data_IF_464587245671
#
_entry.id   IF_464587245671
#
_cell.length_a   1.000
_cell.length_b   1.000
_cell.length_c   1.000
_cell.angle_alpha   90.00
_cell.angle_beta   90.00
_cell.angle_gamma   90.00
#
_symmetry.space_group_name_H-M   'P 1'
#
loop_
_entity.id
_entity.type
_entity.pdbx_description
1 polymer ?
#
# COMPACT_ATOMS: atom_id res chain seq x y z
N UNK A 1 33.62 14.90 -0.14
CA UNK A 1 32.23 14.04 0.58
C UNK A 1 31.40 13.33 -0.78
N UNK A 2 30.90 12.48 -0.36
CA UNK A 2 30.30 11.68 -1.57
C UNK A 2 28.97 12.67 -1.86
N UNK A 3 28.66 12.84 -3.04
CA UNK A 3 27.35 14.06 -3.43
C UNK A 3 26.15 13.69 -3.18
N UNK A 4 26.15 12.14 -2.57
CA UNK A 4 24.80 11.45 -2.43
C UNK A 4 24.43 11.89 -0.82
N UNK A 5 25.35 12.21 0.17
CA UNK A 5 25.13 12.96 1.16
C UNK A 5 24.38 13.74 1.86
N UNK A 6 23.67 14.61 0.98
CA UNK A 6 22.75 16.15 1.82
C UNK A 6 22.58 16.18 3.19
N UNK A 7 23.13 17.57 3.85
CA UNK A 7 22.56 18.04 4.74
C UNK A 7 21.22 17.63 5.31
N UNK A 8 20.41 17.59 4.65
CA UNK A 8 18.75 16.93 5.08
C UNK A 8 18.98 15.43 5.27
N UNK A 9 19.64 14.27 4.67
CA UNK A 9 20.15 13.00 4.27
C UNK A 9 21.04 13.30 5.38
N UNK A 10 21.74 13.63 6.03
CA UNK A 10 22.93 13.40 6.95
C UNK A 10 22.17 13.57 8.19
N UNK A 11 21.09 14.98 8.65
CA UNK A 11 20.74 14.61 9.85
C UNK A 11 19.18 13.68 9.85
N UNK A 12 18.56 13.11 8.75
CA UNK A 12 17.75 11.94 9.34
C UNK A 12 17.97 10.78 9.38
N UNK A 13 19.48 10.40 8.87
CA UNK A 13 20.28 9.37 8.99
C UNK A 13 21.14 9.50 10.31
N UNK A 14 20.95 10.14 10.53
CA UNK A 14 21.85 10.51 11.99
C UNK A 14 20.81 10.16 13.09
N UNK A 15 19.33 10.47 13.16
CA UNK A 15 18.30 10.35 13.63
C UNK A 15 17.98 9.47 14.04
N UNK A 16 17.08 8.28 12.76
CA UNK A 16 17.93 6.84 12.44
C UNK A 16 18.64 6.34 13.23
N UNK A 17 19.68 6.34 13.23
CA UNK A 17 20.84 6.16 14.20
C UNK A 17 22.06 5.13 13.31
N UNK A 18 22.24 5.75 11.98
CA UNK A 18 22.73 5.47 10.96
C UNK A 18 23.59 6.60 10.80
N UNK A 19 24.81 6.51 9.74
CA UNK A 19 25.38 7.46 9.09
C UNK A 19 25.51 7.16 7.46
N UNK A 20 24.94 8.31 6.54
CA UNK A 20 24.96 8.58 5.22
C UNK A 20 26.25 8.55 4.35
N UNK A 21 27.20 9.00 5.28
CA UNK A 21 29.10 8.68 5.02
C UNK A 21 29.19 6.99 4.84
N UNK A 22 29.01 6.27 5.80
CA UNK A 22 29.67 4.79 5.79
C UNK A 22 28.23 3.74 5.31
N UNK A 23 27.05 4.25 5.21
CA UNK A 23 25.89 3.55 4.84
C UNK A 23 26.08 3.58 3.07
N UNK A 24 27.08 2.00 2.99
CA UNK A 24 26.51 1.12 2.13
C UNK A 24 27.09 1.28 0.61
N UNK A 25 26.56 0.89 -0.73
CA UNK A 25 26.74 0.59 -1.94
C UNK A 25 25.53 0.70 -3.04
N UNK A 26 25.67 0.10 -3.73
CA UNK A 26 24.27 0.07 -4.23
C UNK A 26 23.19 -1.05 -4.00
N UNK A 27 23.81 -1.97 -3.34
CA UNK A 27 23.41 -3.37 -2.62
C UNK A 27 24.42 -3.15 -1.11
N UNK A 28 23.66 -3.78 -0.38
CA UNK A 28 24.00 -3.91 1.20
C UNK A 28 23.05 -4.99 2.27
N UNK A 29 23.88 -5.29 2.56
CA UNK A 29 23.86 -6.97 3.59
C UNK A 29 23.91 -6.59 4.47
N UNK A 30 23.13 -6.83 5.74
CA UNK A 30 23.17 -6.38 7.25
C UNK A 30 23.31 -7.80 8.06
N UNK A 31 23.46 -7.64 9.21
CA UNK A 31 23.19 -9.01 10.05
C UNK A 31 21.47 -8.53 10.73
N UNK A 32 20.31 -9.37 10.83
CA UNK A 32 18.94 -8.75 11.24
C UNK A 32 19.12 -8.94 12.68
N UNK A 33 20.37 -9.34 13.50
CA UNK A 33 19.95 -9.37 15.21
C UNK A 33 20.66 -7.82 15.18
N UNK A 34 21.13 -7.12 14.83
CA UNK A 34 22.28 -6.49 14.43
C UNK A 34 21.73 -4.84 14.16
N UNK A 35 20.45 -5.10 13.62
CA UNK A 35 20.01 -4.04 13.00
C UNK A 35 19.26 -2.58 14.76
N UNK A 36 19.19 -1.65 14.64
CA UNK A 36 19.07 -0.64 15.50
C UNK A 36 17.57 -0.95 16.12
N UNK A 37 16.66 -1.77 15.91
CA UNK A 37 16.19 -2.02 17.11
C UNK A 37 15.01 -3.04 16.64
N UNK A 38 14.27 -4.05 17.28
CA UNK A 38 13.94 -5.38 17.46
C UNK A 38 12.90 -5.74 16.19
N UNK A 39 12.24 -4.36 16.43
CA UNK A 39 11.04 -3.89 15.13
C UNK A 39 11.37 -4.04 13.53
N UNK A 40 12.28 -3.56 13.21
CA UNK A 40 12.81 -3.57 11.99
C UNK A 40 13.15 -4.90 11.18
N UNK A 41 13.33 -6.11 11.81
CA UNK A 41 13.35 -7.44 10.78
C UNK A 41 12.19 -8.13 11.12
N UNK A 42 11.22 -8.01 12.19
CA UNK A 42 9.78 -8.07 12.38
C UNK A 42 9.20 -7.92 11.29
N UNK A 43 9.21 -6.36 10.94
CA UNK A 43 8.30 -5.70 10.03
C UNK A 43 9.17 -6.20 8.97
N UNK A 44 10.19 -6.53 8.01
CA UNK A 44 11.23 -6.83 7.15
C UNK A 44 10.18 -8.36 6.95
N UNK A 45 10.71 -9.25 7.56
CA UNK A 45 10.08 -10.30 7.51
C UNK A 45 8.87 -10.77 6.97
N UNK A 46 8.03 -10.32 7.82
CA UNK A 46 6.69 -9.89 7.43
C UNK A 46 6.09 -9.72 6.31
N UNK A 47 6.53 -8.29 6.08
CA UNK A 47 6.27 -7.91 4.58
C UNK A 47 6.97 -8.99 3.17
N UNK A 48 8.35 -9.50 3.05
CA UNK A 48 8.93 -10.02 1.96
C UNK A 48 8.15 -11.17 2.42
N UNK A 49 8.01 -11.86 3.14
CA UNK A 49 7.06 -13.17 3.34
C UNK A 49 5.71 -13.12 2.51
N UNK A 50 4.99 -11.62 3.08
CA UNK A 50 3.86 -11.08 2.18
C UNK A 50 3.72 -11.20 1.12
N UNK A 51 5.45 -10.58 0.88
CA UNK A 51 5.52 -10.35 -1.07
C UNK A 51 5.79 -11.15 -2.12
N UNK A 52 6.59 -12.39 -1.18
CA UNK A 52 6.44 -13.92 -1.82
C UNK A 52 5.15 -14.09 -1.89
N UNK A 53 4.19 -14.17 -1.19
CA UNK A 53 3.08 -15.06 -0.70
C UNK A 53 2.00 -14.63 -1.95
N UNK A 54 1.95 -13.57 -2.14
CA UNK A 54 1.05 -12.70 -3.51
C UNK A 54 1.98 -12.55 -4.47
N UNK A 55 3.21 -13.21 -4.59
CA UNK A 55 3.60 -13.29 -6.07
C UNK A 55 3.27 -14.95 -6.38
N UNK A 56 3.84 -15.93 -5.33
CA UNK A 56 3.16 -17.14 -5.39
C UNK A 56 1.73 -17.46 -5.87
N UNK A 57 1.14 -16.70 -5.20
CA UNK A 57 -0.69 -16.69 -5.67
C UNK A 57 -0.65 -16.27 -6.86
N UNK A 58 0.19 -14.99 -6.97
CA UNK A 58 -0.31 -14.39 -9.02
C UNK A 58 0.85 -15.27 -9.74
N UNK A 59 1.28 -16.01 -9.78
CA UNK A 59 1.98 -17.49 -10.79
C UNK A 59 0.74 -18.59 -10.33
N UNK A 60 0.50 -18.66 -9.28
CA UNK A 60 -0.42 -20.10 -9.40
C UNK A 60 -1.89 -20.06 -10.49
N UNK A 61 -2.20 -18.37 -10.30
CA UNK A 61 -2.90 -17.92 -10.65
C UNK A 61 -3.25 -18.11 -12.47
N UNK A 62 -1.83 -17.14 -12.65
CA UNK A 62 -1.59 -17.25 -14.43
C UNK A 62 -1.56 -18.69 -14.77
N UNK A 63 -0.89 -19.99 -13.66
CA UNK A 63 -0.93 -21.29 -14.18
C UNK A 63 -1.53 -22.04 -14.74
N UNK A 64 -2.89 -21.72 -13.46
CA UNK A 64 -3.74 -22.59 -12.83
C UNK A 64 -5.20 -22.23 -13.61
N UNK A 65 -5.34 -21.09 -13.82
CA UNK A 65 -6.53 -20.17 -14.17
C UNK A 65 -6.25 -19.38 -15.58
N UNK A 66 -4.87 -18.88 -16.64
CA UNK A 66 -4.76 -18.44 -16.94
C UNK A 66 -4.93 -17.14 -16.87
N UNK A 67 -5.29 -16.64 -15.75
CA UNK A 67 -5.56 -15.13 -15.73
C UNK A 67 -4.01 -14.06 -14.85
N UNK A 68 -3.45 -13.75 -15.96
CA UNK A 68 -2.53 -12.54 -15.44
C UNK A 68 -2.67 -11.55 -14.69
N UNK A 69 -3.72 -11.18 -14.20
CA UNK A 69 -4.24 -9.60 -13.85
C UNK A 69 -3.46 -9.92 -12.16
N UNK A 70 -3.02 -10.39 -11.35
CA UNK A 70 -2.27 -10.73 -10.44
C UNK A 70 -0.74 -10.39 -10.67
N UNK A 71 -0.04 -11.27 -11.51
CA UNK A 71 0.98 -10.29 -12.42
C UNK A 71 1.23 -9.56 -12.86
N UNK A 72 0.43 -8.95 -13.86
CA UNK A 72 0.06 -7.73 -13.97
C UNK A 72 0.14 -6.50 -12.40
N UNK A 73 -0.44 -6.96 -11.31
CA UNK A 73 -0.62 -5.81 -10.40
C UNK A 73 0.62 -5.87 -9.48
N UNK A 74 1.10 -7.15 -9.37
CA UNK A 74 2.37 -6.87 -8.79
C UNK A 74 4.17 -6.53 -9.45
N UNK A 75 3.75 -6.75 -10.63
CA UNK A 75 4.71 -6.09 -11.39
C UNK A 75 4.59 -4.62 -11.54
N UNK A 76 3.28 -4.62 -11.93
CA UNK A 76 3.08 -3.06 -12.16
C UNK A 76 2.60 -2.37 -10.97
N UNK A 77 3.13 -2.88 -9.28
CA UNK A 77 3.16 -1.88 -8.71
C UNK A 77 5.11 -1.59 -8.05
N UNK A 78 5.51 -2.52 -8.63
CA UNK A 78 7.18 -2.37 -8.47
C UNK A 78 7.39 -1.65 -9.55
N UNK A 79 7.07 -1.87 -10.96
CA UNK A 79 7.18 -0.38 -11.86
C UNK A 79 6.75 0.53 -11.67
N UNK A 80 5.68 0.64 -11.21
CA UNK A 80 5.60 2.06 -10.40
C UNK A 80 6.12 2.48 -8.73
N UNK A 81 6.82 1.93 -8.54
CA UNK A 81 8.33 2.65 -7.32
C UNK A 81 9.09 2.60 -7.98
N UNK A 82 9.48 1.93 -9.52
CA UNK A 82 11.05 2.42 -9.75
C UNK A 82 10.55 3.82 -10.36
N UNK A 83 9.78 3.86 -10.67
CA UNK A 83 9.49 5.45 -11.06
C UNK A 83 9.61 6.26 -10.49
N UNK A 84 8.60 6.51 -9.21
CA UNK A 84 8.74 7.72 -7.98
C UNK A 84 9.70 7.43 -7.32
N UNK A 85 10.44 6.70 -6.66
CA UNK A 85 11.22 6.06 -5.63
C UNK A 85 12.68 7.01 -6.13
N UNK A 86 13.33 6.77 -6.90
CA UNK A 86 14.62 7.40 -6.99
C UNK A 86 14.52 8.57 -7.04
N UNK A 87 13.52 9.80 -8.04
CA UNK A 87 13.43 11.10 -7.65
C UNK A 87 13.65 11.35 -6.62
N UNK A 88 12.67 11.13 -6.01
CA UNK A 88 12.54 10.97 -4.28
C UNK A 88 14.02 11.00 -3.27
N UNK A 89 13.96 9.90 -3.51
CA UNK A 89 15.61 9.53 -2.55
C UNK A 89 17.00 10.34 -3.18
N UNK A 90 16.83 10.66 -4.73
CA UNK A 90 18.04 11.55 -5.16
C UNK A 90 17.67 13.40 -6.24
N UNK A 91 17.05 13.88 -5.31
CA UNK A 91 16.69 14.91 -6.12
C UNK A 91 17.68 15.84 -6.45
N UNK A 92 18.81 16.18 -6.19
CA UNK A 92 19.24 16.63 -6.96
C UNK A 92 19.95 15.44 -8.03
N UNK A 93 20.47 14.60 -8.37
CA UNK A 93 20.68 13.93 -9.19
C UNK A 93 19.77 13.62 -10.77
N UNK A 94 18.62 14.40 -10.20
CA UNK A 94 17.07 14.24 -10.55
C UNK A 94 17.41 15.71 -11.37
N UNK A 95 17.71 16.64 -11.08
CA UNK A 95 17.86 17.94 -11.20
C UNK A 95 16.06 18.70 -11.02
N UNK A 96 15.75 18.27 -9.51
CA UNK A 96 14.89 18.95 -8.87
C UNK A 96 15.45 19.27 -7.38
N UNK A 97 16.41 19.22 -6.96
CA UNK A 97 16.95 19.64 -5.71
C UNK A 97 16.64 21.29 -5.14
N UNK A 98 16.38 22.04 -6.59
CA UNK A 98 15.77 23.55 -6.24
C UNK A 98 14.44 23.97 -6.11
N UNK A 99 13.87 22.47 -6.28
CA UNK A 99 12.23 22.65 -6.14
C UNK A 99 11.87 21.36 -5.16
N UNK A 100 12.32 20.13 -4.47
CA UNK A 100 12.06 19.33 -4.24
C UNK A 100 13.93 18.60 -3.21
N UNK A 101 13.40 19.13 -1.69
CA UNK A 101 14.54 18.38 -0.79
C UNK A 101 14.15 17.12 -0.42
N UNK A 102 15.16 16.03 0.01
CA UNK A 102 15.25 15.09 0.54
C UNK A 102 13.93 14.83 1.09
N UNK A 103 12.98 14.14 1.24
CA UNK A 103 11.29 13.77 1.57
C UNK A 103 11.28 13.30 2.65
N UNK A 104 12.31 12.17 3.11
CA UNK A 104 12.15 11.15 3.84
C UNK A 104 13.63 10.52 4.17
N UNK A 105 13.65 9.79 5.25
CA UNK A 105 14.69 8.69 4.97
C UNK A 105 14.09 7.10 5.48
N UNK A 106 14.25 6.23 5.08
CA UNK A 106 14.36 4.89 5.92
C UNK A 106 15.61 4.66 6.59
N UNK A 107 15.31 3.69 7.43
CA UNK A 107 16.15 3.57 8.70
C UNK A 107 16.80 2.28 7.69
N UNK A 108 17.92 1.42 8.06
CA UNK A 108 18.94 0.67 7.04
C UNK A 108 18.04 -0.95 7.80
N UNK A 109 17.49 -1.75 6.87
CA UNK A 109 17.84 -3.21 7.11
C UNK A 109 18.51 -4.51 6.74
N UNK A 110 17.92 -5.42 6.80
CA UNK A 110 19.10 -6.66 6.67
C UNK A 110 19.01 -6.21 4.98
N UNK A 111 18.21 -5.97 4.09
CA UNK A 111 18.81 -5.96 2.62
C UNK A 111 18.34 -4.75 2.27
N UNK A 112 19.70 -3.88 1.97
CA UNK A 112 19.46 -2.35 1.42
C UNK A 112 19.98 -2.35 -0.15
N UNK A 113 19.49 -0.92 -0.59
CA UNK A 113 19.67 -0.59 -2.08
C UNK A 113 19.99 0.62 -1.93
N UNK A 114 20.95 0.94 -3.08
CA UNK A 114 20.98 2.83 -3.23
C UNK A 114 21.33 3.31 -2.48
N UNK A 115 22.35 3.32 -1.60
CA UNK A 115 23.84 3.38 -0.74
C UNK A 115 22.35 3.74 1.03
N UNK A 116 21.71 2.75 0.95
CA UNK A 116 21.13 2.58 2.24
C UNK A 116 19.63 3.43 1.81
N UNK A 117 19.11 3.70 1.17
CA UNK A 117 17.91 4.70 0.76
C UNK A 117 16.26 3.80 0.17
N UNK A 118 17.01 2.59 -0.18
CA UNK A 118 15.41 2.03 -1.03
C UNK A 118 15.86 0.60 0.21
N UNK A 119 15.48 -0.04 1.06
CA UNK A 119 15.34 -1.14 1.80
C UNK A 119 14.60 -1.82 0.97
N UNK A 120 14.84 -3.18 0.96
CA UNK A 120 13.70 -4.78 0.58
C UNK A 120 12.46 -4.49 0.55
N UNK A 121 12.13 -4.35 2.09
CA UNK A 121 10.81 -4.34 2.69
C UNK A 121 10.11 -2.96 1.84
N UNK A 122 10.94 -2.08 1.48
CA UNK A 122 9.78 -0.96 1.20
C UNK A 122 9.53 -1.30 -0.95
N UNK A 123 10.33 -2.39 -1.27
CA UNK A 123 10.34 -3.02 -2.29
C UNK A 123 9.40 -3.91 -2.57
N UNK A 124 8.90 -4.73 -1.44
CA UNK A 124 8.80 -5.95 -0.98
C UNK A 124 7.16 -4.58 -0.73
N UNK A 125 6.92 -4.32 0.30
CA UNK A 125 5.56 -3.57 0.61
C UNK A 125 4.37 -3.40 -0.33
N UNK A 126 5.01 -2.95 -1.49
CA UNK A 126 4.20 -2.52 -2.24
C UNK A 126 3.34 -2.98 -3.45
N UNK A 127 3.74 -4.04 -4.18
CA UNK A 127 2.95 -5.31 -4.82
C UNK A 127 2.61 -6.49 -3.64
N UNK A 128 2.76 -6.46 -2.20
CA UNK A 128 2.19 -6.93 -1.43
C UNK A 128 0.84 -6.33 -1.05
N UNK A 129 1.12 -5.08 -0.91
CA UNK A 129 -0.28 -4.40 0.49
C UNK A 129 -1.34 -4.48 -1.18
N UNK A 130 -0.96 -3.60 -2.29
CA UNK A 130 -1.48 -3.70 -3.98
C UNK A 130 -2.44 -4.93 -3.79
N UNK A 131 -1.77 -6.21 -4.13
CA UNK A 131 -2.34 -7.49 -3.96
C UNK A 131 -3.61 -7.99 -2.78
N UNK A 132 -3.08 -8.04 -1.84
CA UNK A 132 -3.98 -7.60 -0.46
C UNK A 132 -5.33 -6.74 -0.71
N UNK A 133 -5.34 -6.11 -1.12
CA UNK A 133 -6.12 -5.15 -1.45
C UNK A 133 -7.46 -5.56 -2.51
N UNK A 134 -6.64 -5.34 -3.55
CA UNK A 134 -7.13 -6.27 -4.56
C UNK A 134 -7.88 -7.31 -4.53
N UNK A 135 -7.34 -8.08 -3.63
CA UNK A 135 -8.05 -9.49 -3.45
C UNK A 135 -9.16 -9.78 -2.62
N UNK A 136 -9.15 -8.69 -1.99
CA UNK A 136 -10.28 -8.59 -0.83
C UNK A 136 -11.16 -8.26 -1.70
N UNK A 137 -11.09 -6.86 -2.44
CA UNK A 137 -12.28 -6.21 -2.89
C UNK A 137 -12.81 -6.88 -4.36
N UNK A 138 -11.43 -7.66 -5.22
CA UNK A 138 -12.20 -9.34 -5.56
C UNK A 138 -13.42 -10.35 -5.69
N UNK A 139 -12.42 -10.71 -4.07
CA UNK A 139 -13.26 -11.87 -3.49
C UNK A 139 -14.79 -11.22 -3.11
N UNK A 140 -14.79 -9.98 -2.78
CA UNK A 140 -16.42 -9.65 -2.56
C UNK A 140 -17.15 -9.17 -4.11
N UNK A 141 -16.53 -9.65 -5.31
CA UNK A 141 -17.01 -9.14 -6.88
C UNK A 141 -17.04 -8.10 -6.90
N UNK A 142 -16.62 -6.81 -6.47
CA UNK A 142 -17.14 -5.71 -6.75
C UNK A 142 -16.79 -5.32 -8.26
N UNK A 143 -15.93 -5.51 -8.83
CA UNK A 143 -15.02 -5.18 -10.02
C UNK A 143 -16.45 -5.66 -10.94
N UNK A 144 -17.12 -6.43 -11.15
CA UNK A 144 -18.24 -7.16 -11.64
C UNK A 144 -19.13 -6.48 -11.57
N UNK A 145 -19.60 -6.25 -10.21
CA UNK A 145 -20.81 -5.72 -10.07
C UNK A 145 -21.11 -4.56 -10.59
N UNK A 146 -19.94 -3.73 -10.07
CA UNK A 146 -20.05 -2.10 -9.88
C UNK A 146 -19.19 -1.75 -11.04
N UNK A 147 -18.21 -2.13 -11.93
CA UNK A 147 -17.36 -1.87 -12.61
C UNK A 147 -16.02 -2.06 -11.85
N UNK A 148 -14.67 -1.54 -13.33
CA UNK A 148 -13.49 -1.12 -13.05
C UNK A 148 -13.43 0.01 -12.45
N UNK A 149 -14.19 1.17 -12.83
CA UNK A 149 -13.76 2.09 -11.55
C UNK A 149 -14.07 1.93 -10.29
N UNK A 150 -15.46 1.72 -9.32
CA UNK A 150 -15.96 1.57 -8.45
C UNK A 150 -14.97 0.46 -7.76
N UNK A 151 -14.64 -0.79 -8.36
CA UNK A 151 -14.07 -1.36 -8.25
C UNK A 151 -12.40 -0.73 -7.46
N UNK A 152 -11.63 -0.16 -8.32
CA UNK A 152 -10.43 0.58 -7.97
C UNK A 152 -10.57 1.54 -6.83
N UNK A 153 -11.34 2.37 -6.99
CA UNK A 153 -11.65 3.09 -5.82
C UNK A 153 -12.50 2.24 -4.41
N UNK A 154 -12.54 0.96 -4.35
CA UNK A 154 -12.43 0.07 -3.36
C UNK A 154 -11.06 -0.59 -2.96
N UNK A 155 -9.88 -0.78 -3.92
CA UNK A 155 -8.90 -1.44 -3.87
C UNK A 155 -8.24 -0.12 -3.27
N UNK A 156 -8.17 1.03 -3.35
CA UNK A 156 -7.18 2.40 -2.51
C UNK A 156 -8.25 2.05 -1.41
N UNK A 157 -9.50 2.40 -1.23
CA UNK A 157 -9.71 2.18 0.50
C UNK A 157 -9.36 1.49 1.28
N UNK A 158 -9.44 0.11 0.88
CA UNK A 158 -9.18 -1.28 1.75
C UNK A 158 -7.23 -0.98 1.68
N UNK A 159 -6.47 -0.49 0.62
CA UNK A 159 -5.36 -0.53 0.57
C UNK A 159 -4.97 0.46 2.10
N UNK A 160 -5.38 1.81 1.79
CA UNK A 160 -5.71 2.82 2.70
C UNK A 160 -5.62 1.65 4.10
N UNK A 161 -6.34 1.20 4.54
CA UNK A 161 -7.05 1.06 5.74
C UNK A 161 -5.74 -0.01 6.12
N UNK A 162 -4.97 -0.80 5.29
CA UNK A 162 -4.15 -2.22 5.98
C UNK A 162 -2.62 -0.84 6.16
N UNK A 163 -2.25 0.08 5.15
CA UNK A 163 -1.13 0.82 4.69
C UNK A 163 -0.93 1.93 6.20
N UNK A 164 -2.20 2.07 6.28
CA UNK A 164 -2.29 3.57 7.48
C UNK A 164 -1.84 2.80 8.21
N UNK A 165 -1.68 2.04 9.24
CA UNK A 165 -1.78 0.97 10.26
C UNK A 165 -0.29 1.23 10.39
N UNK A 166 0.70 1.01 9.33
CA UNK A 166 1.86 0.77 9.18
C UNK A 166 2.79 2.27 9.13
N UNK A 167 1.91 3.13 8.76
CA UNK A 167 2.11 4.52 8.08
C UNK A 167 2.52 5.21 9.44
N UNK A 168 1.48 5.31 10.42
CA UNK A 168 1.56 5.85 11.54
C UNK A 168 2.50 5.28 12.86
N UNK A 169 2.98 4.34 12.46
CA UNK A 169 3.42 3.89 13.85
C UNK A 169 5.22 3.67 12.74
N UNK A 170 5.48 3.98 11.85
CA UNK A 170 7.12 3.91 11.82
C UNK A 170 7.55 4.99 11.96
N UNK A 171 7.44 6.20 11.88
CA UNK A 171 8.48 7.01 12.66
C UNK A 171 8.05 6.95 14.04
N UNK A 172 7.23 6.25 14.62
CA UNK A 172 7.10 5.86 16.64
C UNK A 172 8.45 4.91 16.52
N UNK A 173 8.72 4.34 15.79
CA UNK A 173 9.30 2.68 15.59
C UNK A 173 10.61 2.97 14.83
N UNK A 174 11.20 4.44 14.81
CA UNK A 174 12.34 5.00 13.60
C UNK A 174 12.26 3.60 12.45
N UNK A 175 11.23 3.18 11.81
CA UNK A 175 11.00 2.63 10.64
C UNK A 175 11.52 3.56 9.24
N UNK A 176 11.01 4.71 9.46
CA UNK A 176 11.77 6.01 8.62
C UNK A 176 11.75 7.04 9.35
N UNK A 177 11.32 8.31 8.55
CA UNK A 177 11.50 9.44 9.28
C UNK A 177 11.20 10.30 7.93
N UNK A 178 10.24 11.44 8.27
CA UNK A 178 10.15 12.33 7.38
C UNK A 178 10.39 13.92 7.41
N UNK A 179 10.93 14.30 6.59
CA UNK A 179 11.74 15.85 6.67
C UNK A 179 9.88 16.65 6.89
N UNK A 180 9.97 16.67 8.34
CA UNK A 180 8.82 17.76 8.66
C UNK A 180 8.89 19.26 8.20
N UNK A 181 9.98 19.73 7.65
CA UNK A 181 9.96 21.43 7.36
C UNK A 181 9.76 21.35 5.63
N UNK A 182 9.63 20.09 4.81
CA UNK A 182 9.27 19.84 3.29
C UNK A 182 7.99 20.37 2.72
N UNK A 183 8.20 21.38 2.19
CA UNK A 183 6.68 21.47 2.13
C UNK A 183 5.57 20.57 1.14
N UNK A 184 6.55 19.99 0.52
CA UNK A 184 5.56 18.45 -0.20
C UNK A 184 5.11 17.65 0.90
N UNK A 185 5.79 17.53 2.05
CA UNK A 185 5.22 16.92 3.38
C UNK A 185 4.31 17.46 4.38
N UNK A 186 3.58 18.94 3.99
CA UNK A 186 2.56 19.49 4.30
C UNK A 186 1.43 19.30 4.08
N UNK A 187 0.25 19.38 5.01
CA UNK A 187 0.91 19.62 5.96
C UNK A 187 0.53 18.33 6.64
N UNK A 188 1.02 18.32 7.64
CA UNK A 188 1.26 17.00 8.93
C UNK A 188 0.00 16.85 9.14
N UNK A 189 -0.52 15.29 8.94
CA UNK A 189 -0.89 14.62 10.09
C UNK A 189 -0.61 13.80 11.45
N UNK A 190 -0.46 14.63 12.58
CA UNK A 190 0.04 13.71 13.39
C UNK A 190 1.66 13.44 12.82
N UNK A 191 2.39 12.61 13.03
CA UNK A 191 4.48 12.24 12.17
C UNK A 191 4.13 12.05 11.15
N UNK A 192 2.59 12.28 10.00
CA UNK A 192 2.35 11.29 8.75
C UNK A 192 2.11 12.64 8.00
N UNK A 193 3.17 12.86 6.76
CA UNK A 193 2.06 14.09 5.87
C UNK A 193 1.22 13.37 5.38
N UNK A 194 -0.37 14.68 5.34
CA UNK A 194 -1.47 14.17 5.24
C UNK A 194 -1.50 13.97 3.50
N UNK A 195 -0.22 14.69 2.72
CA UNK A 195 -0.19 14.05 1.16
C UNK A 195 -0.16 12.54 1.46
N UNK A 196 0.41 12.30 2.22
CA UNK A 196 0.80 10.73 1.99
C UNK A 196 -0.30 9.71 2.65
N UNK A 197 -1.10 10.24 3.82
CA UNK A 197 -2.21 9.55 3.93
C UNK A 197 -3.44 9.28 2.85
N UNK A 198 -3.61 10.54 1.71
CA UNK A 198 -4.29 10.37 0.52
C UNK A 198 -3.48 10.12 -0.78
N UNK A 199 -2.09 10.07 -1.21
CA UNK A 199 -1.80 9.90 -2.37
C UNK A 199 -1.11 8.59 -2.44
N UNK A 200 -0.42 8.22 -0.92
CA UNK A 200 0.41 6.93 -1.01
C UNK A 200 -0.25 5.77 -0.33
N UNK A 201 -1.20 6.22 0.72
CA UNK A 201 -2.23 5.41 0.98
C UNK A 201 -3.26 4.85 -0.21
N UNK A 202 -3.73 5.73 -0.88
CA UNK A 202 -5.49 5.51 -1.36
C UNK A 202 -5.53 6.01 -2.84
N UNK A 203 -4.52 6.78 -3.73
CA UNK A 203 -4.53 6.98 -4.92
C UNK A 203 -3.81 6.43 -5.68
N UNK A 204 -2.41 6.09 -5.31
CA UNK A 204 -1.57 5.10 -6.13
C UNK A 204 -2.20 3.85 -6.06
N UNK A 205 -2.62 3.21 -5.53
CA UNK A 205 -3.05 1.80 -5.51
C UNK A 205 -4.56 1.95 -6.18
N UNK A 206 -4.89 3.14 -6.42
CA UNK A 206 -6.46 3.22 -7.43
C UNK A 206 -6.73 3.15 -8.51
N UNK A 207 -5.30 4.02 -8.64
CA UNK A 207 -4.66 4.27 -10.50
C UNK A 207 -4.21 2.83 -10.81
N UNK A 208 -3.19 2.13 -9.74
CA UNK A 208 -3.28 0.88 -10.68
C UNK A 208 -4.16 0.09 -10.61
N UNK A 209 -5.01 -0.13 -9.61
CA UNK A 209 -5.97 -1.14 -9.62
C UNK A 209 -6.83 -0.60 -10.62
N UNK A 210 -7.16 0.69 -11.21
CA UNK A 210 -7.80 0.56 -12.56
C UNK A 210 -7.36 0.74 -13.47
N UNK A 211 -5.83 0.68 -14.16
CA UNK A 211 -4.89 0.58 -15.20
C UNK A 211 -4.87 -1.15 -15.08
N UNK A 212 -4.83 -1.94 -14.16
CA UNK A 212 -4.61 -3.35 -14.28
C UNK A 212 -5.81 -3.80 -14.74
N UNK A 213 -7.06 -3.32 -14.24
CA UNK A 213 -8.55 -4.19 -14.34
C UNK A 213 -9.04 -3.69 -15.74
N UNK A 214 -8.42 -2.46 -16.39
CA UNK A 214 -8.73 -2.10 -17.34
C UNK A 214 -8.10 -2.55 -18.56
N UNK A 215 -6.45 -3.12 -18.19
CA UNK A 215 -6.06 -3.50 -19.51
C UNK A 215 -5.73 -5.22 -19.50
N UNK A 216 -6.02 -5.91 -18.28
CA UNK A 216 -5.62 -7.21 -18.12
C UNK A 216 -7.07 -7.28 -17.44
N UNK A 217 -7.68 -6.75 -16.65
CA UNK A 217 -8.48 -7.95 -15.59
C UNK A 217 -10.00 -8.04 -16.03
N UNK A 218 -10.89 -6.77 -16.51
CA UNK A 218 -11.59 -7.51 -17.13
C UNK A 218 -11.39 -8.19 -18.51
N UNK A 219 -10.71 -8.50 -19.00
CA UNK A 219 -10.64 -9.24 -20.36
C UNK A 219 -10.57 -10.55 -19.88
N UNK A 220 -9.32 -10.99 -18.79
CA UNK A 220 -9.58 -12.17 -17.91
C UNK A 220 -10.63 -12.99 -18.02
N UNK A 221 -11.44 -12.09 -16.88
CA UNK A 221 -12.81 -12.10 -16.55
C UNK A 221 -13.90 -12.91 -17.65
N UNK A 222 -13.35 -12.07 -18.75
CA UNK A 222 -14.09 -12.63 -19.74
C UNK A 222 -13.26 -13.93 -20.56
N UNK A 223 -12.97 -14.65 -19.72
CA UNK A 223 -11.71 -15.82 -20.62
C UNK A 223 -11.00 -15.59 -21.92
N UNK A 224 -10.41 -14.20 -21.68
CA UNK A 224 -9.10 -13.80 -22.56
C UNK A 224 -8.07 -14.01 -22.00
N UNK A 225 -6.84 -14.96 -22.61
CA UNK A 225 -5.47 -15.12 -22.36
C UNK A 225 -4.95 -14.44 -23.45
N UNK A 226 -3.21 -14.20 -22.46
CA UNK A 226 -2.49 -13.28 -22.95
C UNK A 226 -0.99 -14.16 -23.24
N UNK A 227 -0.42 -13.80 -24.15
CA UNK A 227 0.92 -14.24 -24.50
C UNK A 227 1.86 -13.24 -23.42
N UNK A 228 3.13 -14.21 -23.27
CA UNK A 228 3.86 -13.18 -22.40
C UNK A 228 4.80 -12.06 -22.58
N UNK A 229 4.73 -11.60 -24.06
CA UNK A 229 5.26 -10.50 -24.42
C UNK A 229 3.71 -9.50 -24.35
N UNK A 230 2.39 -9.67 -24.37
CA UNK A 230 1.33 -9.02 -23.87
C UNK A 230 1.22 -8.74 -22.68
N UNK A 231 1.32 -9.20 -21.42
CA UNK A 231 1.55 -9.35 -20.04
C UNK A 231 2.24 -8.29 -19.84
N UNK A 232 3.36 -8.51 -20.34
CA UNK A 232 4.76 -7.20 -20.12
C UNK A 232 4.55 -6.22 -20.60
N UNK A 233 4.31 -5.55 -21.86
CA UNK A 233 4.19 -4.37 -21.80
C UNK A 233 2.74 -3.73 -21.33
N UNK A 234 1.44 -4.77 -21.18
CA UNK A 234 0.31 -4.10 -20.17
C UNK A 234 0.69 -4.19 -18.83
N UNK A 235 1.42 -4.62 -18.28
CA UNK A 235 1.75 -4.34 -16.56
C UNK A 235 3.38 -3.04 -16.79
N UNK A 236 3.71 -2.96 -18.16
CA UNK A 236 4.57 -1.77 -17.89
C UNK A 236 3.76 0.02 -18.52
N UNK A 237 2.95 0.04 -18.85
CA UNK A 237 1.68 0.48 -19.52
C UNK A 237 0.55 0.42 -18.00
N UNK A 238 0.61 0.12 -17.54
CA UNK A 238 -0.30 0.24 -16.02
C UNK A 238 0.55 0.75 -14.96
N UNK A 239 2.27 0.41 -15.03
CA UNK A 239 3.21 1.12 -13.76
C UNK A 239 2.97 2.30 -14.03
N UNK A 240 3.08 2.96 -15.94
CA UNK A 240 3.51 4.02 -15.83
C UNK A 240 2.10 5.10 -15.42
N UNK A 241 1.04 4.98 -16.32
CA UNK A 241 -0.59 5.54 -16.05
C UNK A 241 -0.34 5.28 -14.68
N UNK A 242 -0.27 4.53 -13.76
CA UNK A 242 -0.57 4.55 -12.32
C UNK A 242 0.61 5.47 -11.95
N UNK A 243 1.34 5.95 -12.03
CA UNK A 243 2.94 7.41 -11.65
C UNK A 243 2.15 8.26 -12.40
N UNK A 244 1.40 8.45 -13.33
CA UNK A 244 1.03 9.22 -13.72
C UNK A 244 -0.91 9.91 -12.66
N UNK A 245 -1.31 8.86 -12.33
CA UNK A 245 -2.50 8.83 -11.38
C UNK A 245 -1.99 9.49 -10.17
N UNK A 246 -0.64 9.24 -9.86
CA UNK A 246 -0.20 10.23 -8.65
C UNK A 246 -0.10 11.40 -8.79
N UNK A 247 0.26 11.84 -9.56
CA UNK A 247 0.56 13.49 -10.27
C UNK A 247 -1.11 14.02 -10.21
N UNK A 248 -2.27 13.12 -11.12
CA UNK A 248 -3.38 13.58 -11.55
C UNK A 248 -4.51 13.53 -10.42
N UNK A 249 -4.03 12.75 -9.65
CA UNK A 249 -5.47 12.56 -8.94
C UNK A 249 -5.85 13.48 -7.55
N UNK A 250 -4.57 13.81 -7.40
CA UNK A 250 -4.45 14.86 -6.11
C UNK A 250 -4.34 16.26 -6.49
N UNK A 251 -4.50 16.77 -7.76
CA UNK A 251 -4.21 17.99 -8.76
C UNK A 251 -5.58 18.95 -7.74
N UNK A 252 -6.77 18.63 -7.43
CA UNK A 252 -7.48 19.38 -7.44
C UNK A 252 -6.83 20.19 -5.63
N UNK A 253 -6.43 19.22 -4.43
CA UNK A 253 -6.07 19.56 -3.90
C UNK A 253 -4.54 20.24 -3.69
N UNK A 254 -4.01 19.60 -4.08
CA UNK A 254 -2.32 20.60 -4.95
C UNK A 254 -2.34 21.68 -5.66
N UNK A 255 -3.51 21.95 -5.89
CA UNK A 255 -3.83 23.47 -6.87
C UNK A 255 -4.58 24.40 -5.85
N UNK A 256 -5.58 23.86 -5.04
CA UNK A 256 -6.10 24.78 -3.86
C UNK A 256 -4.22 24.99 -3.07
N UNK A 257 -3.86 24.40 -2.94
CA UNK A 257 -2.80 24.62 -1.67
C UNK A 257 -1.81 25.90 -2.58
N UNK A 258 -1.37 25.44 -3.73
CA UNK A 258 -0.51 25.84 -4.20
C UNK A 258 -1.14 27.53 -4.67
N UNK A 259 -2.28 27.91 -4.93
CA UNK A 259 -2.95 29.13 -5.47
C UNK A 259 -3.27 29.85 -4.08
N UNK A 260 -3.97 29.30 -2.85
CA UNK A 260 -4.07 30.15 -1.95
C UNK A 260 -2.72 30.16 -1.25
N UNK A 261 -1.50 29.47 -1.15
CA UNK A 261 -0.42 29.98 -0.58
C UNK A 261 -0.23 29.08 0.93
N UNK A 262 -1.83 28.25 1.37
CA UNK A 262 -2.27 27.83 2.58
C UNK A 262 -2.13 26.30 2.54
N UNK A 263 -1.44 25.99 3.34
CA UNK A 263 -0.96 24.48 3.63
C UNK A 263 -2.36 23.84 4.53
N UNK A 264 -3.03 24.88 4.78
CA UNK A 264 -4.46 24.23 5.70
C UNK A 264 -5.70 23.98 4.71
N UNK A 265 -5.84 25.16 3.58
CA UNK A 265 -6.53 24.83 2.23
C UNK A 265 -5.81 23.30 1.56
N UNK A 266 -4.79 23.77 1.15
CA UNK A 266 -4.17 22.23 0.85
C UNK A 266 -4.91 21.21 1.63
N UNK A 267 -4.84 21.41 2.58
CA UNK A 267 -4.52 19.92 3.63
C UNK A 267 -6.53 20.02 3.66
N UNK A 268 -7.16 20.66 3.86
CA UNK A 268 -8.93 20.62 3.32
C UNK A 268 -8.89 19.81 2.31
N UNK A 269 -8.33 20.01 1.32
CA UNK A 269 -8.84 19.25 0.08
C UNK A 269 -8.16 17.69 -0.02
N UNK A 270 -7.32 17.95 0.14
CA UNK A 270 -6.79 15.93 0.56
C UNK A 270 -7.47 15.68 1.31
N UNK A 271 -7.95 16.17 2.77
CA UNK A 271 -9.12 15.30 3.29
C UNK A 271 -10.56 15.14 2.53
N UNK A 272 -10.65 15.92 1.85
CA UNK A 272 -12.02 15.82 0.94
C UNK A 272 -11.98 14.84 -0.13
N UNK A 273 -10.90 15.05 -0.72
CA UNK A 273 -10.84 13.51 -1.66
C UNK A 273 -10.67 12.62 -0.92
N UNK A 274 -10.10 12.26 0.00
CA UNK A 274 -10.18 10.89 1.14
C UNK A 274 -10.85 10.55 1.44
N UNK A 275 -12.04 11.68 2.15
CA UNK A 275 -13.88 11.07 2.17
C UNK A 275 -14.79 11.43 1.32
N UNK A 276 -14.15 11.60 0.10
CA UNK A 276 -15.34 11.19 -1.42
C UNK A 276 -14.85 9.95 -1.89
N UNK A 277 -13.76 8.98 -1.80
CA UNK A 277 -12.84 8.38 -2.13
C UNK A 277 -13.73 7.06 -0.99
N UNK A 278 -14.02 7.51 0.00
CA UNK A 278 -14.46 6.61 1.44
C UNK A 278 -15.49 6.36 1.73
N UNK A 279 -16.41 7.38 0.75
CA UNK A 279 -18.00 7.60 1.06
C UNK A 279 -18.48 6.75 -0.64
N UNK A 280 -17.64 6.34 -1.75
CA UNK A 280 -18.06 5.36 -2.47
C UNK A 280 -17.49 3.98 -2.16
N UNK A 281 -16.45 3.95 -1.67
CA UNK A 281 -15.90 2.54 -1.32
C UNK A 281 -17.09 2.11 -0.29
N UNK A 282 -17.57 2.73 1.04
CA UNK A 282 -18.41 2.40 1.88
C UNK A 282 -19.48 1.40 1.76
N UNK A 283 -20.30 2.34 0.81
CA UNK A 283 -21.14 2.03 0.06
C UNK A 283 -21.28 0.84 -0.64
N UNK A 284 -19.95 0.87 -1.39
CA UNK A 284 -20.31 -0.03 -2.69
C UNK A 284 -20.09 -1.83 -1.81
N UNK A 285 -18.68 -1.66 -0.78
CA UNK A 285 -18.51 -2.66 -0.01
C UNK A 285 -19.42 -2.88 0.62
N UNK A 286 -20.35 -2.32 1.82
CA UNK A 286 -21.14 -2.55 2.50
C UNK A 286 -22.94 -2.51 1.93
N UNK A 287 -22.93 -2.44 0.51
CA UNK A 287 -23.92 -2.51 -0.35
C UNK A 287 -23.85 -4.30 -0.77
N UNK A 288 -22.78 -4.48 -1.47
CA UNK A 288 -22.42 -5.87 -1.87
C UNK A 288 -22.58 -6.84 -0.43
N UNK A 289 -21.87 -6.72 0.34
CA UNK A 289 -21.81 -7.51 1.34
C UNK A 289 -22.54 -7.75 2.09
N UNK A 290 -24.27 -7.07 2.24
CA UNK A 290 -25.27 -7.27 2.46
C UNK A 290 -26.00 -8.26 1.48
N UNK A 291 -26.36 -7.62 0.17
CA UNK A 291 -26.23 -8.76 -0.85
C UNK A 291 -25.96 -9.82 -1.23
N UNK A 292 -24.62 -9.85 -0.52
CA UNK A 292 -23.99 -11.76 -1.12
C UNK A 292 -24.40 -12.05 0.10
N UNK A 293 -24.79 -11.83 1.85
CA UNK A 293 -25.36 -12.29 2.66
C UNK A 293 -26.58 -12.86 2.49
N UNK A 294 -27.86 -12.08 1.95
CA UNK A 294 -28.92 -12.28 1.93
C UNK A 294 -29.29 -13.16 0.46
N UNK A 295 -28.72 -13.69 -0.87
CA UNK A 295 -28.34 -14.53 -2.10
C UNK A 295 -27.46 -15.26 -1.86
N UNK A 296 -27.73 -16.54 -2.25
CA UNK A 296 -27.51 -17.64 -2.48
C UNK A 296 -26.30 -17.76 -3.56
N UNK A 297 -25.30 -18.33 -3.22
CA UNK A 297 -24.45 -18.84 -4.78
C UNK A 297 -25.19 -19.40 -5.94
N UNK A 298 -25.15 -18.72 -7.24
CA UNK A 298 -25.88 -19.28 -8.23
C UNK A 298 -24.90 -19.61 -9.54
N UNK A 299 -24.87 -20.45 -10.52
CA UNK A 299 -24.30 -20.63 -11.38
C UNK A 299 -24.16 -19.54 -12.66
N UNK A 300 -24.95 -18.49 -11.98
CA UNK A 300 -24.96 -17.46 -12.77
C UNK A 300 -24.49 -16.34 -12.14
N UNK A 301 -23.98 -15.89 -11.01
CA UNK A 301 -23.22 -15.17 -9.98
C UNK A 301 -22.76 -15.68 -9.47
N UNK A 302 -21.54 -16.51 -10.07
CA UNK A 302 -20.18 -17.65 -8.87
C UNK A 302 -19.58 -16.45 -8.45
N UNK A 303 -19.42 -16.97 -7.28
CA UNK A 303 -18.79 -16.29 -5.92
C UNK A 303 -17.12 -16.26 -6.37
N UNK A 304 -15.77 -15.15 -6.61
CA UNK A 304 -14.61 -15.45 -6.37
C UNK A 304 -14.21 -15.80 -5.26
N UNK A 305 -13.41 -16.87 -5.42
CA UNK A 305 -12.32 -17.83 -4.03
C UNK A 305 -11.42 -17.70 -4.27
N UNK A 306 -10.83 -16.61 -3.43
CA UNK A 306 -9.19 -15.97 -3.28
C UNK A 306 -8.75 -17.50 -2.07
N UNK A 307 -7.85 -17.37 -2.26
CA UNK A 307 -6.61 -18.43 -1.76
C UNK A 307 -6.92 -18.26 -0.19
N UNK A 308 -7.82 -19.12 0.72
CA UNK A 308 -7.34 -19.32 2.45
C UNK A 308 -5.97 -18.66 3.13
N UNK A 309 -4.89 -19.18 2.26
CA UNK A 309 -4.09 -18.60 3.25
C UNK A 309 -3.34 -17.09 2.74
N UNK A 310 -3.98 -16.39 1.79
CA UNK A 310 -3.84 -15.16 1.58
C UNK A 310 -4.65 -14.67 2.36
N UNK A 311 -5.56 -14.56 2.28
CA UNK A 311 -7.00 -14.46 3.71
C UNK A 311 -5.93 -14.08 5.26
N UNK A 312 -5.22 -15.55 5.62
CA UNK A 312 -5.02 -15.42 6.48
C UNK A 312 -3.22 -15.13 6.45
N UNK A 313 -2.35 -14.60 5.52
CA UNK A 313 -1.11 -14.05 5.92
C UNK A 313 -1.94 -12.88 5.88
N UNK A 314 -3.08 -11.79 5.49
CA UNK A 314 -3.88 -10.69 5.87
C UNK A 314 -3.89 -10.24 7.04
N UNK A 315 -4.89 -11.66 7.75
CA UNK A 315 -4.94 -11.83 9.47
C UNK A 315 -3.86 -11.38 10.38
N UNK A 316 -2.58 -12.12 9.76
CA UNK A 316 -1.65 -12.49 10.43
C UNK A 316 -0.17 -10.92 10.24
N UNK A 317 -0.89 -10.25 9.55
CA UNK A 317 0.02 -8.93 8.95
C UNK A 317 -0.86 -7.90 10.19
N UNK A 318 -2.12 -7.77 10.07
CA UNK A 318 -2.74 -7.24 11.22
C UNK A 318 -2.39 -7.60 12.70
N UNK A 319 -2.28 -8.79 12.56
CA UNK A 319 -2.01 -9.45 14.41
C UNK A 319 -0.25 -8.83 14.68
N UNK A 320 0.13 -8.86 13.91
CA UNK A 320 1.90 -8.51 13.94
C UNK A 320 1.50 -7.03 14.01
N UNK A 321 0.83 -6.07 13.74
CA UNK A 321 0.61 -4.62 13.51
C UNK A 321 0.38 -4.09 14.54
N UNK A 322 -0.67 -4.80 15.21
CA UNK A 322 -1.46 -5.25 16.53
C UNK A 322 -0.46 -5.10 17.75
N UNK A 323 0.57 -6.33 17.78
CA UNK A 323 1.84 -6.14 18.60
C UNK A 323 2.38 -4.86 18.72
N UNK A 324 2.99 -4.51 17.60
CA UNK A 324 4.05 -3.42 17.19
C UNK A 324 3.30 -2.38 18.03
N UNK A 325 1.77 -1.92 17.64
CA UNK A 325 1.05 -0.85 18.02
C UNK A 325 1.19 -1.68 19.74
N UNK A 326 0.44 -2.40 20.12
CA UNK A 326 0.56 -2.48 21.89
C UNK A 326 2.12 -2.23 22.62
N UNK A 327 3.27 -2.79 21.68
CA UNK A 327 4.66 -2.40 21.89
C UNK A 327 5.10 -0.56 22.44
N UNK A 328 4.29 -0.24 21.42
CA UNK A 328 4.92 1.30 21.34
C UNK A 328 3.89 1.96 22.25
N UNK A 329 2.75 1.59 22.48
CA UNK A 329 1.45 2.26 23.63
C UNK A 329 2.04 3.37 24.83
N UNK A 330 3.14 2.70 25.62
CA UNK A 330 3.10 2.76 26.54
C UNK A 330 4.26 4.92 26.27
N UNK A 331 5.03 4.63 25.52
CA UNK A 331 5.78 5.50 24.43
C UNK A 331 4.78 6.90 24.01
N UNK A 332 3.55 5.82 23.55
CA UNK A 332 2.38 6.79 23.14
C UNK A 332 2.01 7.73 24.35
N UNK A 333 1.68 7.13 25.02
CA UNK A 333 1.11 8.17 26.29
C UNK A 333 1.96 8.52 27.43
N UNK A 334 3.28 8.37 27.18
CA UNK A 334 3.88 9.04 27.44
C UNK A 334 4.57 10.15 26.53
N UNK A 335 3.75 10.45 25.69
CA UNK A 335 4.59 11.18 24.81
C UNK A 335 4.03 12.65 24.88
N UNK A 336 4.65 13.92 25.03
CA UNK A 336 4.74 15.16 25.23
C UNK A 336 4.45 15.75 23.53
N UNK A 337 3.11 16.59 23.44
CA UNK A 337 3.09 17.51 22.15
C UNK A 337 3.38 16.78 21.27
N UNK A 338 3.22 14.93 21.00
CA UNK A 338 3.18 14.27 20.04
C UNK A 338 4.45 14.27 19.89
N UNK A 339 5.43 13.80 20.94
CA UNK A 339 7.03 13.40 20.61
C UNK A 339 7.23 12.56 22.18
N UNK A 340 7.78 11.30 21.51
CA UNK A 340 7.84 10.40 22.78
C UNK A 340 9.50 11.01 23.49
N UNK A 341 9.82 10.54 25.05
CA UNK A 341 10.82 10.76 25.80
C UNK A 341 11.94 10.74 24.80
N UNK A 342 11.97 9.39 23.85
CA UNK A 342 13.54 9.34 22.72
C UNK A 342 13.70 10.45 21.51
N UNK A 343 12.33 11.40 21.75
CA UNK A 343 12.68 11.92 20.42
C UNK A 343 11.45 11.44 19.21
N UNK A 344 10.92 10.58 19.25
CA UNK A 344 10.27 9.93 17.62
C UNK A 344 8.97 10.43 17.98
N UNK A 345 8.50 10.73 16.82
CA UNK A 345 7.37 11.99 17.07
C UNK A 345 5.97 10.12 16.95
N UNK A 346 5.00 11.14 16.79
CA UNK A 346 4.14 9.66 17.22
C UNK A 346 2.74 9.90 16.20
N UNK A 347 2.20 8.99 15.89
CA UNK A 347 1.07 8.96 14.45
C UNK A 347 -0.17 9.20 15.48
N UNK A 348 -1.34 9.08 14.71
CA UNK A 348 -2.90 9.03 15.54
C UNK A 348 -3.19 7.83 15.68
N UNK A 349 -3.33 7.39 16.91
CA UNK A 349 -3.44 6.30 17.40
C UNK A 349 -5.09 6.38 17.02
N UNK A 350 -6.43 7.00 17.18
CA UNK A 350 -7.48 6.87 16.86
C UNK A 350 -7.83 6.78 15.35
N UNK A 351 -7.33 7.27 14.79
CA UNK A 351 -7.34 6.90 12.91
C UNK A 351 -6.66 5.65 12.77
N UNK A 352 -5.62 4.47 13.53
CA UNK A 352 -5.03 3.55 13.20
C UNK A 352 -6.04 2.56 13.94
N UNK A 353 -6.58 2.94 15.04
CA UNK A 353 -7.76 2.41 14.99
C UNK A 353 -9.03 2.09 14.27
N UNK A 354 -9.64 3.00 13.59
CA UNK A 354 -10.12 3.22 12.55
C UNK A 354 -10.27 2.21 11.39
N UNK A 355 -8.71 2.31 11.21
CA UNK A 355 -7.88 1.46 9.79
C UNK A 355 -7.86 0.13 10.24
N UNK A 356 -7.91 -0.35 11.03
CA UNK A 356 -7.86 -1.53 12.07
C UNK A 356 -9.30 -1.96 11.80
N UNK A 357 -10.25 -1.28 12.29
CA UNK A 357 -11.35 -1.51 12.11
C UNK A 357 -12.05 -1.98 10.79
N UNK A 358 -11.85 -0.97 9.59
CA UNK A 358 -12.10 -1.44 8.62
C UNK A 358 -10.94 -2.55 8.05
N UNK A 359 -10.31 -2.78 8.07
CA UNK A 359 -9.30 -3.92 7.46
C UNK A 359 -9.85 -5.08 7.96
N UNK A 360 -10.19 -5.18 9.45
CA UNK A 360 -10.76 -6.64 10.05
C UNK A 360 -11.94 -6.82 9.62
N UNK A 361 -13.00 -5.64 9.44
CA UNK A 361 -14.07 -5.89 8.73
C UNK A 361 -14.25 -6.13 7.12
N UNK A 362 -13.49 -5.93 6.55
CA UNK A 362 -13.18 -5.93 5.44
C UNK A 362 -12.58 -7.85 5.30
N UNK A 363 -12.08 -8.34 6.01
CA UNK A 363 -11.45 -9.54 6.26
C UNK A 363 -12.86 -10.19 6.18
N UNK A 364 -13.38 -10.10 7.50
CA UNK A 364 -14.85 -10.65 8.18
C UNK A 364 -15.92 -10.46 6.82
N UNK A 365 -15.70 -9.42 6.06
CA UNK A 365 -16.77 -9.57 4.72
C UNK A 365 -16.34 -10.64 3.89
N UNK A 366 -15.01 -10.92 3.74
CA UNK A 366 -14.38 -12.29 2.51
C UNK A 366 -15.33 -12.99 3.14
N UNK A 367 -14.77 -13.60 4.77
CA UNK A 367 -14.88 -14.83 5.19
C UNK A 367 -16.59 -15.47 5.37
N UNK A 368 -17.16 -14.12 5.53
CA UNK A 368 -18.67 -14.24 5.46
C UNK A 368 -19.76 -14.58 4.50
N UNK A 369 -18.70 -14.81 3.50
CA UNK A 369 -19.78 -14.24 2.09
C UNK A 369 -18.90 -15.88 1.24
N UNK A 370 -17.91 -16.04 1.70
CA UNK A 370 -17.06 -17.58 0.93
C UNK A 370 -18.10 -18.57 0.74
N UNK A 371 -17.92 -19.18 -0.33
CA UNK A 371 -19.08 -20.78 -0.39
C UNK A 371 -18.74 -21.39 0.60
N UNK A 372 -19.84 -22.13 1.02
CA UNK A 372 -19.57 -23.24 2.23
C UNK A 372 -19.01 -24.95 1.16
N UNK A 373 -18.55 -25.51 1.35
CA UNK A 373 -17.82 -26.58 0.73
C UNK A 373 -19.10 -27.37 0.32
N UNK A 374 -19.61 -27.32 1.40
CA UNK A 374 -21.60 -28.24 0.20
C UNK A 374 -21.77 -27.92 -0.68
N UNK A 375 -21.36 -26.81 -1.57
CA UNK A 375 -21.93 -25.89 -2.47
C UNK A 375 -21.40 -26.46 -4.04
N UNK A 376 -20.22 -26.92 -3.48
CA UNK A 376 -19.05 -27.30 -4.74
C UNK A 376 -19.79 -28.89 -5.14
N UNK A 377 -21.04 -29.55 -4.80
CA UNK A 377 -21.77 -30.75 -5.11
C UNK A 377 -23.10 -30.37 -5.57
N UNK A 378 -23.15 -29.61 -6.84
CA UNK A 378 -24.50 -30.05 -7.47
C UNK A 378 -24.31 -30.75 -8.31
N UNK A 379 -24.24 -32.21 -8.77
CA UNK A 379 -24.44 -32.33 -9.85
C UNK A 379 -25.47 -32.35 -11.41
N UNK A 380 -24.78 -31.85 -12.27
CA UNK A 380 -25.57 -31.32 -13.41
C UNK A 380 -25.95 -32.55 -13.79
N UNK A 381 -27.04 -32.91 -13.67
CA UNK A 381 -28.25 -34.29 -13.51
C UNK A 381 -28.56 -33.80 -15.33
N UNK A 382 -27.81 -34.37 -15.88
CA UNK A 382 -27.72 -34.25 -17.51
C UNK A 382 -29.32 -35.20 -17.87
N UNK A 383 -30.33 -34.69 -18.00
CA UNK A 383 -31.57 -34.81 -18.44
C UNK A 383 -31.49 -35.65 -19.69
N UNK A 384 -31.95 -36.91 -19.88
CA UNK A 384 -32.01 -38.02 -21.03
C UNK A 384 -32.78 -37.73 -22.06
#
# INVERSE_FOLDING_TARGET
MSDLCSPTFADLAGRLGFSCKTAGGLVEVRKPLQLENWTLPVLELTVITGAVLTLAYAIIRLRRHGDATNIALWFGAVAYLLIIEPPLYFPATFGIADHVDTMFAHNVFTVDFLWGRLPLYIVAIYPMMATVAFEIVRSLGIFRRYGTLIGAVCVGFVHHAFYEIFDHLGPQLRWWEWSVHNPMNQPMFDSVPLPSVVVFAALWPMSLALCVQFFVGRHADRGRHFTGIQIVWRTVVAGVLASLGTAILPLPATVIGGVTGSSTAGGVAYAAELVAVCAVAIWALVSQWRRLRSTVASPTEPRYVSAPWLLGYAAAYLAVMAVLWLSALPAYFGAVNGVTAHGDPTGSLWYTVLCFAIAIGCLVAVRTVAPAKSDARLPVTASA
#
